data_IF_586677123319
#
_entry.id   IF_586677123319
#
_cell.length_a   1.000
_cell.length_b   1.000
_cell.length_c   1.000
_cell.angle_alpha   90.00
_cell.angle_beta   90.00
_cell.angle_gamma   90.00
#
_symmetry.space_group_name_H-M   'P 1'
#
loop_
_entity.id
_entity.type
_entity.pdbx_description
1 polymer ?
#
# COMPACT_ATOMS: atom_id res chain seq x y z
N UNK A 1 4.40 29.31 8.45
CA UNK A 1 4.36 28.45 8.64
C UNK A 1 3.41 28.46 9.92
N UNK A 2 2.57 26.99 9.89
CA UNK A 2 1.25 27.21 10.68
C UNK A 2 1.30 25.95 11.45
N UNK A 3 0.80 26.35 13.35
CA UNK A 3 0.63 26.07 14.04
C UNK A 3 -0.42 24.70 14.08
N UNK A 4 -0.76 23.70 14.31
CA UNK A 4 -1.59 22.50 14.12
C UNK A 4 -1.41 21.55 15.82
N UNK A 5 -2.98 22.36 16.50
CA UNK A 5 -4.38 22.72 15.80
C UNK A 5 -4.26 24.12 15.59
N UNK A 6 -4.99 25.10 14.77
CA UNK A 6 -5.09 25.98 14.87
C UNK A 6 -5.69 26.57 16.71
N UNK A 7 -5.45 27.59 16.85
CA UNK A 7 -5.88 27.86 18.28
C UNK A 7 -7.09 28.13 18.43
N UNK A 8 -8.30 28.02 19.41
CA UNK A 8 -9.60 28.17 19.23
C UNK A 8 -9.28 29.95 19.06
N UNK A 9 -10.67 30.30 18.52
CA UNK A 9 -10.93 31.97 18.06
C UNK A 9 -10.90 32.22 19.43
N UNK A 10 -10.77 33.31 19.97
CA UNK A 10 -10.86 33.89 21.19
C UNK A 10 -12.59 34.24 21.07
N UNK A 11 -12.97 34.22 22.24
CA UNK A 11 -14.36 34.04 22.97
C UNK A 11 -15.12 35.54 22.02
N UNK A 12 -15.12 36.27 21.25
CA UNK A 12 -16.56 37.17 20.07
C UNK A 12 -18.02 37.17 21.28
N UNK A 13 -18.44 36.48 22.05
CA UNK A 13 -19.63 36.39 22.28
C UNK A 13 -19.88 37.58 23.44
N UNK A 14 -20.83 37.73 24.13
CA UNK A 14 -21.61 38.61 25.31
C UNK A 14 -21.92 37.73 26.61
N UNK A 15 -21.08 37.93 27.38
CA UNK A 15 -21.36 37.08 28.36
C UNK A 15 -22.20 38.02 29.30
N UNK A 16 -23.97 37.65 29.93
CA UNK A 16 -24.23 38.33 30.60
C UNK A 16 -24.69 37.31 31.97
N UNK A 17 -25.69 38.10 33.30
CA UNK A 17 -26.00 37.96 34.28
C UNK A 17 -27.39 36.61 33.48
N UNK A 18 -28.09 36.83 32.61
CA UNK A 18 -29.09 36.16 32.50
C UNK A 18 -29.29 35.60 30.60
N UNK A 19 -29.16 34.41 29.82
CA UNK A 19 -28.62 33.83 29.11
C UNK A 19 -29.62 34.36 28.19
N UNK A 20 -30.97 35.46 28.28
CA UNK A 20 -31.21 35.98 27.52
C UNK A 20 -30.77 36.97 26.82
N UNK A 21 -30.13 37.74 27.98
CA UNK A 21 -29.18 38.85 27.38
C UNK A 21 -27.75 38.53 26.93
N UNK A 22 -27.02 37.69 27.04
CA UNK A 22 -26.08 36.88 26.47
C UNK A 22 -26.12 36.83 25.07
N UNK A 23 -24.85 36.93 24.22
CA UNK A 23 -24.49 36.88 23.26
C UNK A 23 -23.42 35.32 23.12
N UNK A 24 -23.63 34.29 22.53
CA UNK A 24 -23.00 33.26 22.05
C UNK A 24 -22.12 33.07 21.21
N UNK A 25 -20.47 32.89 21.58
CA UNK A 25 -19.77 33.04 20.26
C UNK A 25 -19.65 31.88 19.45
N UNK A 26 -19.78 31.32 18.38
CA UNK A 26 -20.03 30.21 17.83
C UNK A 26 -18.56 29.94 17.83
N UNK A 27 -18.30 28.67 18.02
CA UNK A 27 -16.92 28.07 17.76
C UNK A 27 -16.84 27.60 16.30
N UNK A 28 -15.72 28.20 15.99
CA UNK A 28 -15.61 28.57 14.56
C UNK A 28 -14.82 26.50 14.78
N UNK A 29 -15.65 25.68 13.79
CA UNK A 29 -15.00 24.08 14.22
C UNK A 29 -14.11 24.57 13.00
N UNK A 30 -12.88 23.71 13.03
CA UNK A 30 -11.66 23.87 11.79
C UNK A 30 -12.86 23.29 11.04
N UNK A 31 -12.44 23.67 9.70
CA UNK A 31 -13.59 23.26 8.66
C UNK A 31 -12.66 23.33 7.47
N UNK A 32 -12.14 22.47 6.73
CA UNK A 32 -11.43 22.06 5.37
C UNK A 32 -12.11 23.12 4.37
N UNK A 33 -11.22 24.39 3.59
CA UNK A 33 -11.84 25.12 2.48
C UNK A 33 -12.78 23.96 1.69
N UNK A 34 -13.99 24.78 1.75
CA UNK A 34 -14.84 24.28 0.48
C UNK A 34 -13.99 23.91 -0.62
N UNK A 35 -14.43 22.31 -1.31
CA UNK A 35 -14.18 22.32 -2.27
C UNK A 35 -12.69 21.18 -2.61
N UNK A 36 -11.84 21.08 -1.41
CA UNK A 36 -10.88 20.64 -1.68
C UNK A 36 -11.59 19.00 -2.20
N UNK A 37 -9.85 18.20 -2.65
CA UNK A 37 -10.42 17.43 -3.26
C UNK A 37 -10.07 16.09 -1.98
N UNK A 38 -10.76 14.82 -2.27
CA UNK A 38 -10.62 13.68 -1.59
C UNK A 38 -9.35 13.27 -1.89
N UNK A 39 -8.68 12.43 -0.95
CA UNK A 39 -7.42 11.92 -0.97
C UNK A 39 -8.06 10.10 -0.77
N UNK A 40 -7.30 9.37 -1.78
CA UNK A 40 -7.24 7.90 -2.23
C UNK A 40 -6.11 7.12 -2.28
N UNK A 41 -5.45 6.81 -1.07
CA UNK A 41 -3.93 6.77 -1.18
C UNK A 41 -4.67 4.78 -1.46
N UNK A 42 -3.76 4.16 -2.32
CA UNK A 42 -3.69 2.68 -2.69
C UNK A 42 -2.31 2.22 -2.79
N UNK A 43 -2.23 1.52 -1.82
CA UNK A 43 -0.42 0.62 -1.73
C UNK A 43 -0.51 -0.87 -1.28
N UNK A 44 -0.48 -1.39 -2.33
CA UNK A 44 -0.27 -3.05 -2.16
C UNK A 44 0.55 -3.43 -1.57
N UNK A 45 1.23 -4.55 -1.46
CA UNK A 45 2.66 -5.18 -0.36
C UNK A 45 3.34 -6.73 -1.38
N UNK A 46 4.61 -6.20 -1.62
CA UNK A 46 5.10 -7.17 -2.25
C UNK A 46 4.91 -7.90 -3.99
N UNK A 47 4.35 -6.47 -4.57
CA UNK A 47 4.25 -6.22 -5.56
C UNK A 47 5.28 -6.16 -6.67
N UNK A 48 5.96 -6.90 -7.71
CA UNK A 48 7.09 -6.61 -8.76
C UNK A 48 6.83 -5.58 -9.81
N UNK A 49 7.49 -4.69 -10.37
CA UNK A 49 7.55 -3.70 -10.69
C UNK A 49 7.20 -4.16 -12.48
N UNK A 50 6.72 -4.90 -12.92
CA UNK A 50 6.80 -5.57 -14.35
C UNK A 50 5.38 -6.69 -13.60
N UNK A 51 4.59 -6.58 -12.59
CA UNK A 51 3.72 -7.83 -12.57
C UNK A 51 2.34 -7.42 -13.10
N UNK A 52 1.91 -5.54 -12.86
CA UNK A 52 0.55 -5.10 -13.39
C UNK A 52 0.90 -5.19 -15.12
N UNK A 53 -0.28 -5.50 -15.69
CA UNK A 53 -0.39 -5.43 -17.10
C UNK A 53 -0.53 -3.71 -17.48
N UNK A 54 -0.22 -2.53 -16.77
CA UNK A 54 -0.18 -1.05 -16.73
C UNK A 54 1.27 -0.78 -17.22
N UNK A 55 2.08 -1.74 -16.56
CA UNK A 55 3.35 -1.21 -16.73
C UNK A 55 4.16 -2.53 -17.18
N UNK A 56 3.61 -3.37 -18.35
CA UNK A 56 3.95 -4.57 -19.14
C UNK A 56 3.91 -5.90 -18.62
N UNK A 57 3.37 -6.20 -17.39
CA UNK A 57 3.27 -7.32 -16.81
C UNK A 57 2.39 -8.08 -17.22
N UNK A 58 2.09 -9.59 -16.59
CA UNK A 58 1.41 -10.61 -17.23
C UNK A 58 -0.28 -10.48 -16.96
N UNK A 59 -0.17 -9.63 -16.04
CA UNK A 59 -1.98 -9.82 -14.73
C UNK A 59 -2.28 -8.78 -14.61
N UNK A 60 -3.87 -8.96 -15.32
CA UNK A 60 -4.59 -8.02 -15.27
C UNK A 60 -4.72 -7.10 -14.17
N UNK A 61 -4.92 -5.96 -14.67
CA UNK A 61 -4.93 -4.87 -13.34
C UNK A 61 -6.30 -3.92 -13.89
N UNK A 62 -7.62 -4.08 -14.05
CA UNK A 62 -8.23 -2.79 -14.79
C UNK A 62 -8.18 -1.91 -14.05
N UNK A 63 -8.37 -1.78 -12.30
CA UNK A 63 -8.10 -0.38 -11.76
C UNK A 63 -6.69 -0.18 -11.70
N UNK A 64 -5.51 -0.57 -11.51
CA UNK A 64 -4.59 0.32 -12.26
C UNK A 64 -5.01 0.88 -13.64
N UNK A 65 -5.42 0.14 -14.64
CA UNK A 65 -5.72 0.82 -15.59
C UNK A 65 -6.37 2.16 -15.84
N UNK A 66 -7.30 1.91 -14.96
CA UNK A 66 -8.01 3.04 -14.73
C UNK A 66 -7.68 4.01 -14.52
N UNK A 67 -7.21 4.01 -13.29
CA UNK A 67 -6.76 5.17 -12.85
C UNK A 67 -5.21 5.75 -13.72
N UNK A 68 -4.75 5.10 -14.31
CA UNK A 68 -3.75 5.58 -15.75
C UNK A 68 -4.42 6.49 -16.52
N UNK A 69 -5.42 5.43 -16.91
CA UNK A 69 -6.34 5.69 -18.31
C UNK A 69 -6.44 7.56 -18.56
N UNK A 70 -7.60 7.88 -16.60
CA UNK A 70 -7.68 9.14 -16.24
C UNK A 70 -6.41 10.01 -15.44
N UNK A 71 -5.18 9.66 -16.01
CA UNK A 71 -3.94 9.93 -15.01
C UNK A 71 -2.65 10.09 -15.28
N UNK A 72 -1.74 10.01 -14.75
CA UNK A 72 -0.10 9.57 -14.79
C UNK A 72 0.29 8.46 -14.50
N UNK A 73 0.99 8.01 -15.10
CA UNK A 73 1.96 6.75 -14.91
C UNK A 73 3.54 7.48 -14.74
N UNK A 74 3.95 6.53 -13.30
CA UNK A 74 5.79 6.84 -13.13
C UNK A 74 6.06 6.18 -13.64
N UNK A 75 7.25 5.59 -13.95
CA UNK A 75 8.23 4.74 -13.88
C UNK A 75 9.54 5.37 -13.72
N UNK A 76 9.69 5.79 -12.77
CA UNK A 76 11.05 6.13 -11.97
C UNK A 76 10.51 6.76 -10.45
N UNK A 77 9.47 5.52 -9.65
CA UNK A 77 9.33 5.90 -8.55
C UNK A 77 10.02 4.99 -7.65
N UNK A 78 10.20 5.79 -5.96
CA UNK A 78 11.20 4.83 -5.46
C UNK A 78 10.58 4.94 -3.92
N UNK A 79 10.86 3.29 -3.43
CA UNK A 79 10.54 2.89 -2.52
C UNK A 79 11.28 2.53 -1.72
N UNK A 80 11.53 2.41 -0.18
CA UNK A 80 12.48 1.34 0.35
C UNK A 80 11.99 0.03 -0.08
N UNK A 81 13.06 -1.14 0.35
CA UNK A 81 13.00 -2.76 -0.31
C UNK A 81 12.42 -3.16 0.86
N UNK A 82 11.67 -2.54 1.61
CA UNK A 82 10.77 -3.22 2.97
C UNK A 82 9.52 -2.67 3.36
N UNK A 83 8.52 -2.95 3.83
CA UNK A 83 7.64 -3.07 3.87
C UNK A 83 6.86 -1.41 4.96
N UNK A 84 7.63 -2.38 6.33
CA UNK A 84 7.46 -0.83 7.24
C UNK A 84 8.34 0.28 6.88
N UNK A 85 9.30 0.24 6.62
CA UNK A 85 10.19 1.28 6.29
C UNK A 85 9.69 2.26 5.10
N UNK A 86 9.05 1.52 3.77
CA UNK A 86 8.18 2.24 3.09
C UNK A 86 6.64 3.06 3.39
N UNK A 87 6.10 2.44 4.62
CA UNK A 87 4.94 2.94 5.04
C UNK A 87 5.10 4.04 6.05
N UNK A 88 6.00 4.07 6.67
CA UNK A 88 6.92 5.18 7.37
C UNK A 88 7.52 6.43 7.00
N UNK A 89 8.08 5.99 5.11
CA UNK A 89 8.56 6.83 4.77
C UNK A 89 7.28 7.97 3.89
N UNK A 90 6.30 7.10 3.49
CA UNK A 90 5.54 7.53 3.18
C UNK A 90 4.34 8.45 3.67
N UNK A 91 3.96 7.77 5.08
CA UNK A 91 3.14 8.65 5.96
C UNK A 91 3.89 9.91 6.58
N UNK A 92 4.92 10.14 6.66
CA UNK A 92 5.96 11.17 7.64
C UNK A 92 6.49 11.94 6.74
N UNK A 93 6.68 11.85 5.42
CA UNK A 93 7.26 12.49 4.27
C UNK A 93 8.76 12.68 4.58
N UNK A 94 9.52 11.42 5.23
CA UNK A 94 10.95 11.66 5.56
C UNK A 94 11.71 10.44 5.59
N UNK A 95 12.57 10.49 5.52
CA UNK A 95 13.53 9.26 5.13
C UNK A 95 13.23 8.25 6.37
N UNK A 96 13.26 7.00 6.18
CA UNK A 96 12.66 5.90 7.21
C UNK A 96 13.45 5.41 8.51
N UNK A 97 15.13 6.03 8.21
CA UNK A 97 16.04 5.66 9.31
C UNK A 97 15.65 7.25 10.03
N UNK A 98 15.29 8.41 9.50
CA UNK A 98 14.76 9.16 10.14
C UNK A 98 13.98 9.63 11.48
N UNK A 99 12.96 8.54 11.01
CA UNK A 99 11.75 8.13 11.71
C UNK A 99 11.86 6.55 12.51
N UNK A 100 12.69 6.07 12.81
CA UNK A 100 13.50 4.86 13.59
C UNK A 100 12.48 3.90 13.06
N UNK A 101 12.70 4.07 11.41
CA UNK A 101 12.19 2.65 10.76
C UNK A 101 13.14 1.95 10.04
N UNK A 102 14.43 2.08 10.41
CA UNK A 102 15.64 1.14 9.60
C UNK A 102 15.13 0.28 8.95
N UNK A 103 14.59 -1.09 9.82
CA UNK A 103 13.90 -2.31 9.58
C UNK A 103 12.20 -2.46 10.10
N UNK A 104 12.08 -3.90 9.72
CA UNK A 104 10.96 -4.17 10.09
C UNK A 104 10.56 -3.87 11.52
N UNK A 105 9.11 -4.11 11.82
CA UNK A 105 8.70 -3.68 13.26
C UNK A 105 9.47 -5.15 14.20
N UNK A 106 9.29 -6.42 13.69
CA UNK A 106 9.55 -7.61 13.92
C UNK A 106 10.83 -7.98 14.48
N UNK A 107 11.98 -6.97 13.52
CA UNK A 107 13.70 -6.95 14.26
C UNK A 107 13.66 -5.94 14.73
N UNK A 108 12.79 -4.59 15.44
CA UNK A 108 13.21 -3.47 16.30
C UNK A 108 14.01 -4.08 17.08
N UNK A 109 14.67 -3.22 17.24
CA UNK A 109 15.97 -3.95 18.21
C UNK A 109 16.23 -1.78 18.52
N UNK A 110 17.20 -1.77 20.29
CA UNK A 110 17.61 -0.42 20.80
C UNK A 110 18.67 0.99 20.48
N UNK A 111 18.96 0.37 19.20
CA UNK A 111 19.66 1.06 18.48
C UNK A 111 19.25 2.27 17.62
N UNK A 112 19.56 3.37 18.13
CA UNK A 112 18.67 4.95 17.29
C UNK A 112 18.61 4.70 15.68
N UNK A 113 17.56 5.05 14.87
CA UNK A 113 16.73 4.56 14.03
C UNK A 113 16.37 3.20 13.56
N UNK A 114 16.45 2.20 14.66
CA UNK A 114 16.05 0.62 14.62
C UNK A 114 14.93 0.57 15.47
N UNK A 115 14.74 1.27 16.29
CA UNK A 115 13.88 0.56 17.66
C UNK A 115 11.87 1.03 17.07
N UNK A 116 11.44 0.90 15.87
CA UNK A 116 10.58 1.41 15.43
C UNK A 116 9.85 2.11 16.21
N UNK A 117 10.16 2.81 16.79
CA UNK A 117 9.23 4.02 17.33
C UNK A 117 9.21 5.57 17.14
N UNK A 118 8.32 5.27 15.83
CA UNK A 118 8.04 6.81 15.12
C UNK A 118 8.05 7.93 16.13
N UNK A 119 8.97 8.64 16.36
CA UNK A 119 8.70 9.86 17.20
C UNK A 119 7.62 10.68 16.70
N UNK A 120 7.17 11.73 18.15
CA UNK A 120 6.16 12.68 17.50
C UNK A 120 6.70 13.95 16.80
N UNK A 121 7.83 14.13 16.71
CA UNK A 121 8.47 15.12 15.88
C UNK A 121 8.13 15.10 14.29
N UNK A 122 7.78 13.94 14.39
CA UNK A 122 7.50 13.74 12.91
C UNK A 122 6.07 13.21 12.53
N UNK A 123 5.20 13.92 12.60
CA UNK A 123 3.53 13.59 12.33
C UNK A 123 3.31 12.93 11.30
N UNK A 124 2.14 12.44 11.08
CA UNK A 124 2.14 11.61 9.89
C UNK A 124 1.06 12.73 8.85
N UNK A 125 1.19 12.13 7.85
CA UNK A 125 0.10 12.52 6.93
C UNK A 125 -1.24 13.38 7.45
N UNK A 126 -1.98 11.86 7.93
CA UNK A 126 -3.15 11.79 8.60
C UNK A 126 -3.49 12.70 9.59
N UNK A 127 -2.38 12.72 10.89
CA UNK A 127 -2.70 13.44 11.44
C UNK A 127 -2.64 15.37 11.54
N UNK A 128 -2.15 15.34 10.08
CA UNK A 128 -1.85 17.07 9.49
C UNK A 128 -3.38 17.51 8.82
N UNK A 129 -3.84 16.02 8.17
CA UNK A 129 -5.28 16.29 7.71
C UNK A 129 -6.55 16.36 8.57
N UNK A 130 -6.09 14.78 9.37
CA UNK A 130 -7.08 15.41 10.56
C UNK A 130 -7.50 16.67 11.04
N UNK A 131 -6.27 17.41 11.77
CA UNK A 131 -6.10 18.22 12.37
C UNK A 131 -6.29 19.70 11.60
N UNK A 132 -6.35 19.50 10.15
CA UNK A 132 -6.96 20.28 9.41
C UNK A 132 -8.18 19.95 8.72
N UNK A 133 -9.06 19.15 9.36
CA UNK A 133 -10.58 19.11 8.75
C UNK A 133 -10.82 18.25 8.17
N UNK A 134 -10.20 17.12 7.55
CA UNK A 134 -10.15 16.16 6.60
C UNK A 134 -11.14 15.42 7.62
N UNK A 135 -11.79 13.99 7.16
CA UNK A 135 -12.18 12.86 7.61
C UNK A 135 -11.27 11.80 7.15
N UNK A 136 -10.19 10.85 8.20
CA UNK A 136 -9.03 10.47 7.79
C UNK A 136 -9.36 8.70 8.04
N UNK A 137 -9.69 7.76 7.22
CA UNK A 137 -9.44 6.42 7.55
C UNK A 137 -8.47 5.25 7.25
N UNK A 138 -8.62 4.24 7.58
CA UNK A 138 -7.22 3.37 7.25
C UNK A 138 -7.39 1.53 7.17
N UNK A 139 -7.78 1.21 6.00
CA UNK A 139 -8.05 -0.16 5.99
C UNK A 139 -6.93 -0.88 5.33
N UNK A 140 -6.80 -2.10 6.24
CA UNK A 140 -6.04 -2.93 5.84
C UNK A 140 -4.42 -2.99 6.75
N UNK A 141 -3.28 -3.09 6.10
CA UNK A 141 -2.36 -3.52 7.21
C UNK A 141 -1.60 -2.20 7.21
N UNK A 142 -1.49 -2.24 8.83
CA UNK A 142 -0.15 -0.92 9.46
C UNK A 142 1.17 -1.05 9.07
N UNK A 143 1.48 -2.40 9.83
CA UNK A 143 2.77 -2.50 10.41
C UNK A 143 3.92 -1.79 10.50
N UNK A 144 3.52 -0.78 11.54
CA UNK A 144 4.01 0.61 11.79
C UNK A 144 4.08 1.09 13.70
N UNK A 145 3.22 -0.12 14.08
CA UNK A 145 3.69 -0.22 15.66
C UNK A 145 4.46 -1.12 15.93
N UNK A 146 5.91 -1.17 17.17
CA UNK A 146 6.38 -1.75 17.25
C UNK A 146 5.68 -2.89 17.85
N UNK A 147 6.63 -4.27 17.59
CA UNK A 147 5.79 -5.68 18.78
C UNK A 147 5.36 -5.39 19.79
N UNK A 148 6.16 -4.82 20.86
CA UNK A 148 5.70 -4.71 22.09
C UNK A 148 4.95 -3.69 22.64
N UNK A 149 3.76 -3.76 21.29
CA UNK A 149 2.47 -1.75 21.75
C UNK A 149 1.65 -2.61 21.09
N UNK A 150 1.42 -3.62 20.12
CA UNK A 150 0.48 -4.68 19.57
C UNK A 150 -0.24 -5.03 20.32
N UNK A 151 -0.14 -5.24 21.92
CA UNK A 151 -1.37 -5.89 22.18
C UNK A 151 -2.70 -4.99 22.45
N UNK A 152 -3.73 -5.66 22.49
CA UNK A 152 -4.80 -5.35 22.68
C UNK A 152 -5.06 -4.16 24.05
N UNK A 153 -3.74 -4.61 24.81
CA UNK A 153 -3.92 -3.84 25.85
C UNK A 153 -3.04 -2.21 26.07
N UNK A 154 -2.69 -2.01 24.36
CA UNK A 154 -2.03 -0.66 23.96
C UNK A 154 -0.22 -0.71 24.72
N UNK A 155 0.29 0.38 24.90
CA UNK A 155 -0.25 1.68 24.28
C UNK A 155 -0.45 1.60 23.10
N UNK A 156 -1.78 2.43 22.54
CA UNK A 156 -2.14 2.97 21.18
C UNK A 156 -1.49 4.21 20.51
N UNK A 157 -0.68 4.74 20.96
CA UNK A 157 -0.20 6.23 19.72
C UNK A 157 0.54 5.80 18.87
N UNK A 158 1.44 4.85 18.47
CA UNK A 158 1.62 4.29 17.24
C UNK A 158 0.52 3.19 16.32
N UNK A 159 -0.41 2.67 17.23
CA UNK A 159 -2.02 2.41 16.30
C UNK A 159 -1.82 3.54 15.38
N UNK A 160 -3.05 2.95 14.24
CA UNK A 160 -3.59 3.92 13.23
C UNK A 160 -4.27 5.27 14.07
N UNK A 161 -5.06 4.71 15.05
CA UNK A 161 -5.68 5.69 15.90
C UNK A 161 -5.13 6.65 16.71
N UNK A 162 -3.80 6.34 17.15
CA UNK A 162 -2.95 7.65 17.73
C UNK A 162 -2.28 8.48 16.96
N UNK A 163 -2.07 7.83 15.04
CA UNK A 163 -1.52 8.05 14.41
C UNK A 163 -2.17 9.03 13.46
N UNK A 164 -3.42 9.50 13.77
CA UNK A 164 -4.31 10.37 13.23
C UNK A 164 -5.39 10.23 12.60
N UNK A 165 -5.32 8.62 12.31
CA UNK A 165 -7.00 8.53 11.54
C UNK A 165 -7.87 7.97 12.52
N UNK A 166 -8.88 8.73 12.59
CA UNK A 166 -10.51 8.17 12.85
C UNK A 166 -10.70 7.40 12.96
N UNK A 167 -11.13 6.51 11.76
CA UNK A 167 -11.20 4.90 11.03
C UNK A 167 -9.94 3.98 10.98
N UNK A 168 -10.21 2.84 11.71
CA UNK A 168 -9.44 2.15 11.06
C UNK A 168 -9.59 1.12 11.60
N UNK A 169 -10.04 -0.10 10.03
CA UNK A 169 -10.32 -1.67 10.25
C UNK A 169 -9.12 -2.28 9.61
N UNK A 170 -8.31 -3.49 10.04
CA UNK A 170 -7.48 -4.37 9.36
C UNK A 170 -6.53 -4.78 10.52
N UNK A 171 -5.24 -4.83 9.77
CA UNK A 171 -4.18 -6.39 10.56
C UNK A 171 -3.44 -5.17 11.50
N UNK A 172 -2.19 -5.43 11.95
CA UNK A 172 -1.55 -4.89 12.75
C UNK A 172 0.21 -4.78 12.67
N UNK A 173 0.10 -6.41 12.04
CA UNK A 173 1.09 -6.86 11.90
C UNK A 173 2.35 -6.74 10.34
N UNK A 174 2.48 -7.73 10.32
CA UNK A 174 3.64 -7.67 8.59
C UNK A 174 2.45 -8.20 7.88
N UNK A 175 1.94 -9.69 8.33
CA UNK A 175 1.03 -10.56 7.48
C UNK A 175 0.19 -11.00 8.24
N UNK A 176 -0.88 -11.58 7.76
CA UNK A 176 -2.07 -12.77 7.98
C UNK A 176 -2.56 -13.54 6.87
N UNK A 177 -3.32 -14.71 7.56
CA UNK A 177 -4.16 -15.17 6.40
C UNK A 177 -5.26 -14.30 6.01
N UNK A 178 -5.83 -14.81 4.61
CA UNK A 178 -6.38 -13.63 4.12
C UNK A 178 -7.98 -14.43 4.47
N UNK A 179 -8.04 -15.67 4.77
CA UNK A 179 -9.32 -16.31 5.30
C UNK A 179 -9.54 -16.09 6.16
N UNK A 180 -8.13 -16.50 7.61
CA UNK A 180 -9.01 -16.33 9.15
C UNK A 180 -7.61 -15.46 9.81
N UNK A 181 -7.81 -14.11 9.47
CA UNK A 181 -6.88 -12.88 9.73
C UNK A 181 -7.40 -12.02 11.12
N UNK A 182 -6.51 -11.90 12.01
CA UNK A 182 -6.18 -11.05 12.89
C UNK A 182 -6.75 -9.86 13.03
N UNK A 183 -7.68 -9.67 12.69
CA UNK A 183 -8.49 -7.59 12.23
C UNK A 183 -8.70 -7.46 13.79
N UNK A 184 -8.47 -5.81 13.67
CA UNK A 184 -8.94 -5.16 14.67
C UNK A 184 -10.11 -4.02 13.91
N UNK A 185 -10.74 -3.93 14.70
CA UNK A 185 -11.68 -2.59 14.54
C UNK A 185 -11.45 -1.52 15.56
N UNK A 186 -10.68 -0.35 15.11
CA UNK A 186 -9.97 0.79 15.60
C UNK A 186 -9.33 -0.25 16.48
N UNK A 187 -9.23 -0.44 18.17
CA UNK A 187 -8.42 -1.09 18.95
C UNK A 187 -8.66 -2.40 19.36
N UNK A 188 -10.07 -3.11 18.91
CA UNK A 188 -11.12 -4.02 19.59
C UNK A 188 -10.62 -4.68 18.17
N UNK A 189 -10.15 -6.61 18.65
CA UNK A 189 -10.07 -7.45 18.13
C UNK A 189 -11.11 -8.01 17.93
N UNK A 190 -11.34 -8.48 16.25
CA UNK A 190 -12.66 -8.73 15.54
C UNK A 190 -12.60 -10.06 15.25
N UNK A 191 -13.23 -11.08 14.68
CA UNK A 191 -13.52 -12.27 13.98
C UNK A 191 -14.48 -12.51 12.91
N UNK A 192 -14.83 -11.57 11.95
CA UNK A 192 -15.51 -11.14 11.15
C UNK A 192 -15.73 -12.71 10.15
N UNK A 193 -14.87 -13.37 10.49
CA UNK A 193 -14.85 -14.91 9.50
C UNK A 193 -15.59 -15.86 9.94
N UNK A 194 -15.64 -15.83 11.47
CA UNK A 194 -16.53 -16.82 11.99
C UNK A 194 -17.80 -16.62 11.64
N UNK A 195 -18.26 -15.81 10.81
CA UNK A 195 -19.94 -15.49 10.83
C UNK A 195 -20.27 -15.44 9.11
N UNK A 196 -18.77 -15.59 8.32
CA UNK A 196 -19.01 -14.86 7.18
C UNK A 196 -18.40 -17.09 6.13
N UNK A 197 -18.72 -17.56 5.97
CA UNK A 197 -18.54 -19.13 5.36
C UNK A 197 -16.72 -18.59 4.16
N UNK A 198 -17.42 -17.78 3.27
CA UNK A 198 -17.03 -17.02 2.09
C UNK A 198 -16.05 -15.78 2.58
N UNK A 199 -15.93 -15.62 3.58
CA UNK A 199 -14.57 -14.85 3.85
C UNK A 199 -13.50 -14.46 3.44
N UNK A 200 -13.21 -13.42 3.23
CA UNK A 200 -12.03 -13.09 2.25
C UNK A 200 -11.16 -11.53 2.89
N UNK A 201 -10.32 -11.41 3.60
CA UNK A 201 -9.77 -9.80 4.09
C UNK A 201 -9.82 -9.18 3.18
N UNK A 202 -9.25 -9.03 1.87
CA UNK A 202 -9.91 -7.98 1.08
C UNK A 202 -10.95 -7.26 0.10
N UNK A 203 -11.98 -8.48 0.03
CA UNK A 203 -12.93 -7.93 0.33
C UNK A 203 -13.76 -7.34 1.17
N UNK A 204 -13.62 -7.67 2.70
CA UNK A 204 -14.21 -6.97 3.97
C UNK A 204 -13.30 -5.79 3.80
N UNK A 205 -12.22 -5.73 3.96
CA UNK A 205 -11.48 -4.37 3.59
C UNK A 205 -11.95 -3.25 2.63
N UNK A 206 -12.40 -4.02 1.58
CA UNK A 206 -12.65 -2.76 0.62
C UNK A 206 -14.16 -2.55 0.75
N UNK A 207 -15.17 -3.56 1.06
CA UNK A 207 -16.46 -3.21 2.07
C UNK A 207 -16.49 -2.04 2.86
N UNK A 208 -15.22 -2.62 4.12
CA UNK A 208 -15.68 -1.54 5.28
C UNK A 208 -14.81 0.12 4.64
N UNK A 209 -14.31 -0.07 3.81
CA UNK A 209 -13.79 1.57 3.10
C UNK A 209 -14.64 2.35 2.39
N UNK A 210 -15.90 1.19 1.42
CA UNK A 210 -16.99 1.76 0.54
C UNK A 210 -17.74 2.31 1.49
N UNK A 211 -18.26 1.48 2.73
CA UNK A 211 -19.02 1.95 3.66
C UNK A 211 -18.83 3.13 4.58
N UNK A 212 -17.34 3.18 4.84
CA UNK A 212 -17.02 4.16 5.35
C UNK A 212 -17.36 5.61 4.39
N UNK A 213 -16.55 5.54 3.20
CA UNK A 213 -17.02 6.80 2.56
C UNK A 213 -18.10 7.17 1.89
N UNK A 214 -18.87 6.15 1.62
CA UNK A 214 -20.43 6.53 1.41
C UNK A 214 -21.00 6.88 3.34
N UNK A 215 -21.24 6.66 3.61
CA UNK A 215 -21.40 7.00 5.60
C UNK A 215 -21.28 8.82 5.26
N UNK A 216 -19.43 8.55 5.06
CA UNK A 216 -18.98 9.96 5.30
C UNK A 216 -19.56 10.85 4.07
N UNK A 217 -19.36 10.85 3.11
CA UNK A 217 -19.98 12.10 2.43
C UNK A 217 -21.85 12.14 2.24
N UNK A 218 -22.57 11.05 2.65
CA UNK A 218 -23.62 11.15 2.93
C UNK A 218 -23.58 12.32 4.51
N UNK A 219 -23.09 12.32 5.41
CA UNK A 219 -23.27 12.93 6.38
C UNK A 219 -22.60 14.33 6.52
N UNK A 220 -21.35 14.24 5.85
CA UNK A 220 -20.83 15.53 5.52
C UNK A 220 -20.20 15.80 4.08
N UNK A 221 -21.40 16.21 3.15
CA UNK A 221 -20.91 16.33 1.93
C UNK A 221 -19.84 16.99 1.24
N UNK A 222 -19.38 18.21 2.22
CA UNK A 222 -18.50 19.39 1.63
C UNK A 222 -17.59 18.86 2.22
N UNK A 223 -17.28 18.15 3.35
CA UNK A 223 -15.99 17.33 3.82
C UNK A 223 -15.34 16.78 3.23
N UNK A 224 -13.87 16.91 2.86
CA UNK A 224 -13.18 15.80 2.46
C UNK A 224 -12.65 14.67 2.89
N UNK A 225 -12.12 13.88 2.88
CA UNK A 225 -11.77 12.39 3.19
C UNK A 225 -10.26 12.68 2.83
N UNK A 226 -9.39 11.54 3.70
CA UNK A 226 -8.46 10.55 3.57
C UNK A 226 -8.46 8.93 3.90
N UNK A 227 -8.61 8.59 2.61
CA UNK A 227 -8.62 6.81 2.44
C UNK A 227 -7.00 6.28 2.39
N UNK A 228 -6.96 5.94 3.30
CA UNK A 228 -5.36 5.07 3.20
C UNK A 228 -5.96 3.53 2.98
N UNK A 229 -5.71 2.87 1.77
CA UNK A 229 -6.59 1.66 1.71
C UNK A 229 -5.11 0.72 1.40
N UNK A 230 -4.83 -0.20 2.17
CA UNK A 230 -3.41 -0.92 1.82
C UNK A 230 -3.80 -2.25 2.58
N UNK A 231 -4.43 -3.11 1.77
CA UNK A 231 -4.63 -4.35 2.03
C UNK A 231 -3.32 -5.05 2.26
N UNK A 232 -3.43 -6.32 2.73
CA UNK A 232 -2.29 -6.89 3.39
C UNK A 232 -1.73 -7.98 2.05
N UNK A 233 -2.35 -7.75 0.61
CA UNK A 233 -2.47 -8.74 -0.09
C UNK A 233 -1.27 -7.50 -1.23
N UNK A 234 -0.11 -8.48 -2.26
CA UNK A 234 -0.11 -9.88 -2.25
C UNK A 234 0.70 -10.23 -1.34
N UNK A 235 1.34 -9.68 -0.32
CA UNK A 235 2.32 -10.19 0.68
C UNK A 235 1.39 -11.95 1.17
N UNK A 236 2.41 -12.81 0.83
CA UNK A 236 2.17 -13.90 1.48
C UNK A 236 1.32 -13.98 2.95
N UNK A 237 0.76 -14.79 3.67
CA UNK A 237 0.24 -16.58 2.46
C UNK A 237 -0.46 -15.95 0.98
N UNK A 238 -0.63 -16.49 -0.16
CA UNK A 238 -1.13 -16.16 -1.06
C UNK A 238 -2.39 -16.76 -1.06
N UNK A 239 -3.61 -16.18 -0.80
CA UNK A 239 -4.43 -16.88 -0.77
C UNK A 239 -5.63 -16.26 -1.12
N UNK A 240 -6.30 -17.31 -2.59
CA UNK A 240 -7.42 -16.39 -2.82
C UNK A 240 -8.41 -17.39 -3.13
N UNK A 241 -9.60 -16.94 -3.67
CA UNK A 241 -10.93 -18.11 -4.33
C UNK A 241 -10.13 -18.57 -5.38
N UNK A 242 -10.44 -19.87 -5.50
CA UNK A 242 -9.76 -20.87 -6.81
C UNK A 242 -10.55 -20.61 -8.47
N UNK A 243 -11.84 -19.11 -7.89
CA UNK A 243 -12.39 -18.95 -9.43
C UNK A 243 -11.37 -17.84 -10.35
N UNK A 244 -10.34 -17.26 -9.14
CA UNK A 244 -9.55 -16.18 -9.54
C UNK A 244 -7.92 -16.70 -10.00
N UNK A 245 -7.88 -18.07 -9.76
CA UNK A 245 -6.67 -18.96 -10.05
C UNK A 245 -7.29 -19.09 -11.56
N UNK A 246 -8.18 -19.98 -12.17
CA UNK A 246 -8.22 -20.67 -13.30
C UNK A 246 -8.22 -19.56 -13.92
N UNK A 247 -8.46 -18.71 -14.60
CA UNK A 247 -7.89 -17.73 -15.62
C UNK A 247 -6.35 -18.06 -16.08
N UNK A 248 -5.44 -18.56 -15.09
CA UNK A 248 -4.02 -18.10 -14.89
C UNK A 248 -3.38 -19.66 -15.48
N UNK A 249 -4.79 -20.51 -15.46
CA UNK A 249 -4.14 -22.01 -15.68
C UNK A 249 -2.84 -22.29 -17.12
N UNK A 250 -2.06 -22.78 -16.61
CA UNK A 250 -0.94 -23.04 -17.80
C UNK A 250 -0.61 -21.96 -17.91
N UNK A 251 -0.52 -21.11 -17.51
CA UNK A 251 0.00 -19.39 -18.19
C UNK A 251 1.17 -19.05 -17.88
N UNK A 252 2.07 -19.70 -16.92
CA UNK A 252 3.25 -19.43 -16.30
C UNK A 252 4.16 -21.04 -16.87
N UNK A 253 3.74 -22.21 -17.60
CA UNK A 253 4.54 -23.32 -18.10
C UNK A 253 5.65 -22.89 -18.73
N UNK A 254 5.83 -21.87 -18.90
CA UNK A 254 7.03 -21.46 -20.16
C UNK A 254 8.56 -21.13 -19.48
N UNK A 255 8.08 -20.88 -17.68
CA UNK A 255 8.91 -20.72 -16.70
C UNK A 255 9.62 -19.10 -16.61
N UNK A 256 9.92 -18.59 -15.66
CA UNK A 256 10.57 -17.53 -15.26
C UNK A 256 11.31 -16.57 -15.93
N UNK A 257 12.47 -17.47 -17.16
CA UNK A 257 13.26 -16.97 -18.28
C UNK A 257 12.66 -16.25 -19.49
N UNK A 258 11.36 -17.43 -19.95
CA UNK A 258 10.77 -16.66 -21.04
C UNK A 258 9.88 -15.36 -20.51
N UNK A 259 8.83 -15.61 -19.31
CA UNK A 259 8.25 -14.82 -18.63
C UNK A 259 8.79 -13.46 -18.46
N UNK A 260 10.12 -13.08 -17.67
CA UNK A 260 11.04 -11.77 -17.52
C UNK A 260 11.04 -11.71 -19.31
N UNK A 261 11.25 -12.35 -20.06
CA UNK A 261 11.53 -11.63 -21.43
C UNK A 261 10.86 -10.71 -22.34
N UNK A 262 9.33 -11.58 -22.21
CA UNK A 262 8.29 -11.42 -22.64
C UNK A 262 7.55 -9.84 -21.91
N UNK A 263 7.80 -9.94 -20.25
CA UNK A 263 7.71 -8.20 -19.66
C UNK A 263 8.56 -7.13 -20.17
N UNK A 264 9.90 -7.81 -20.20
CA UNK A 264 10.96 -6.91 -20.89
C UNK A 264 10.02 -6.19 -22.15
N UNK A 265 9.97 -7.24 -23.08
CA UNK A 265 9.25 -6.69 -24.08
C UNK A 265 8.07 -6.14 -24.12
N UNK A 266 7.41 -6.42 -23.74
CA UNK A 266 5.77 -5.64 -23.46
C UNK A 266 6.69 -4.17 -23.15
N UNK A 267 7.37 -3.92 -21.67
CA UNK A 267 7.80 -2.83 -21.52
C UNK A 267 8.04 -1.69 -22.57
N UNK A 268 8.76 -2.09 -23.41
CA UNK A 268 9.75 -1.74 -24.38
C UNK A 268 8.44 -1.04 -25.50
N UNK A 269 7.53 -2.01 -25.94
CA UNK A 269 6.97 -1.53 -26.69
C UNK A 269 5.49 -0.84 -26.40
N UNK A 270 5.01 -0.92 -24.94
CA UNK A 270 4.40 0.67 -24.70
C UNK A 270 5.27 2.01 -24.17
N UNK A 271 6.37 1.54 -24.05
CA UNK A 271 7.51 3.02 -24.01
C UNK A 271 7.41 2.85 -22.19
N UNK A 272 6.85 2.27 -21.53
CA UNK A 272 7.15 2.25 -19.69
C UNK A 272 8.54 2.38 -19.63
N UNK A 273 9.84 1.57 -20.36
CA UNK A 273 10.67 1.74 -19.64
C UNK A 273 11.61 2.47 -21.22
N UNK A 274 12.25 3.24 -21.33
CA UNK A 274 13.19 3.79 -22.76
C UNK A 274 13.42 2.57 -23.45
N UNK A 275 14.06 3.04 -24.52
CA UNK A 275 14.60 1.83 -25.53
C UNK A 275 15.36 1.24 -25.32
N UNK A 276 16.82 2.19 -24.71
CA UNK A 276 17.91 1.95 -24.87
C UNK A 276 17.83 1.19 -23.58
N UNK A 277 17.01 1.02 -22.25
CA UNK A 277 16.81 0.36 -21.65
C UNK A 277 17.98 -1.04 -21.68
N UNK A 278 18.75 -1.96 -21.08
CA UNK A 278 18.76 -3.27 -21.00
C UNK A 278 18.02 -3.99 -19.91
N UNK A 279 17.83 -5.00 -20.39
CA UNK A 279 17.38 -6.05 -19.48
C UNK A 279 18.70 -7.03 -18.56
N UNK A 280 18.59 -6.81 -17.23
CA UNK A 280 19.65 -7.35 -16.18
C UNK A 280 19.86 -8.88 -16.34
N UNK A 281 21.00 -9.35 -16.49
CA UNK A 281 20.60 -10.91 -16.09
C UNK A 281 20.42 -11.31 -15.12
N UNK A 282 20.28 -12.59 -14.74
CA UNK A 282 20.00 -13.33 -13.97
C UNK A 282 20.60 -13.72 -13.06
N UNK A 283 20.66 -13.33 -11.58
CA UNK A 283 21.45 -13.99 -10.63
C UNK A 283 22.15 -15.19 -10.79
N UNK A 284 23.05 -15.63 -10.45
CA UNK A 284 23.64 -16.96 -10.21
C UNK A 284 22.81 -17.72 -9.50
N UNK A 285 22.25 -17.35 -8.16
CA UNK A 285 21.62 -17.91 -6.99
C UNK A 285 20.15 -18.38 -7.51
N UNK A 286 19.65 -17.88 -8.45
CA UNK A 286 17.98 -18.51 -9.06
C UNK A 286 19.03 -19.15 -10.24
N UNK A 287 18.26 -20.53 -10.20
CA UNK A 287 18.55 -21.33 -11.35
C UNK A 287 17.92 -20.68 -12.60
N UNK A 288 18.03 -21.56 -14.23
CA UNK A 288 17.47 -21.25 -15.08
C UNK A 288 16.28 -22.07 -14.78
N UNK A 289 15.17 -21.66 -15.50
CA UNK A 289 13.93 -22.54 -16.01
C UNK A 289 14.64 -23.99 -16.48
N UNK A 290 15.34 -23.96 -17.13
CA UNK A 290 15.78 -24.95 -18.24
C UNK A 290 16.45 -25.93 -16.94
N UNK A 291 17.29 -25.38 -16.28
CA UNK A 291 18.29 -26.22 -15.16
C UNK A 291 17.02 -26.51 -14.21
N UNK A 292 15.98 -25.88 -13.67
CA UNK A 292 14.87 -26.39 -12.80
C UNK A 292 14.60 -27.20 -13.09
N UNK A 293 14.50 -28.57 -11.77
CA UNK A 293 13.79 -29.65 -11.86
C UNK A 293 12.50 -29.86 -12.95
N UNK A 294 12.43 -30.88 -13.80
CA UNK A 294 11.24 -30.83 -14.34
C UNK A 294 9.99 -30.86 -13.43
N UNK A 295 10.36 -32.21 -12.78
CA UNK A 295 9.60 -32.99 -11.68
C UNK A 295 8.86 -31.61 -10.83
N UNK A 296 9.97 -30.36 -10.42
CA UNK A 296 8.90 -29.52 -9.57
C UNK A 296 8.58 -28.16 -10.54
N UNK A 297 8.26 -28.37 -11.90
CA UNK A 297 7.84 -27.40 -12.58
C UNK A 297 6.42 -27.05 -12.80
N UNK A 298 5.55 -27.93 -12.34
CA UNK A 298 3.93 -27.97 -12.53
C UNK A 298 3.59 -27.10 -10.66
N UNK A 299 4.44 -27.43 -9.58
CA UNK A 299 4.41 -26.99 -8.66
C UNK A 299 5.18 -25.22 -8.31
N UNK A 300 5.69 -25.16 -9.43
CA UNK A 300 6.43 -23.47 -9.09
C UNK A 300 5.39 -22.80 -10.11
N UNK A 301 4.39 -23.38 -11.51
CA UNK A 301 3.36 -22.93 -12.11
C UNK A 301 2.62 -22.76 -11.26
N UNK A 302 1.88 -23.33 -10.57
CA UNK A 302 1.05 -23.38 -9.52
C UNK A 302 0.95 -22.08 -8.56
N UNK A 303 2.36 -22.53 -8.03
CA UNK A 303 2.51 -21.47 -7.19
C UNK A 303 2.34 -19.06 -7.70
N UNK A 304 2.71 -19.44 -9.03
CA UNK A 304 2.68 -18.72 -9.63
C UNK A 304 1.11 -18.01 -10.31
N UNK A 305 0.50 -18.95 -10.67
CA UNK A 305 -1.11 -18.62 -11.08
C UNK A 305 -1.99 -18.07 -9.65
N UNK A 306 -1.26 -18.83 -8.21
CA UNK A 306 -1.97 -18.24 -7.31
C UNK A 306 -2.14 -17.03 -6.52
N UNK A 307 -0.37 -16.64 -7.15
CA UNK A 307 -0.06 -15.21 -6.68
C UNK A 307 -0.53 -14.51 -8.05
N UNK A 308 -0.96 -14.60 -9.01
CA UNK A 308 -1.54 -13.91 -10.09
C UNK A 308 -2.80 -13.68 -10.55
N UNK A 309 -3.76 -14.75 -9.41
CA UNK A 309 -5.11 -14.74 -9.23
C UNK A 309 -5.25 -14.01 -8.09
N UNK A 310 -4.18 -13.70 -7.16
CA UNK A 310 -4.28 -13.22 -5.75
C UNK A 310 -4.36 -11.28 -5.76
N UNK A 311 -3.56 -11.27 -6.89
CA UNK A 311 -2.96 -10.10 -7.38
C UNK A 311 -4.24 -9.43 -8.51
N UNK A 312 -5.26 -10.07 -9.47
CA UNK A 312 -5.72 -9.64 -9.66
C UNK A 312 -7.50 -9.27 -9.11
N UNK A 313 -7.40 -10.63 -7.92
CA UNK A 313 -8.48 -10.16 -7.15
C UNK A 313 -8.57 -8.89 -6.38
N UNK A 314 -7.01 -8.56 -5.66
CA UNK A 314 -6.62 -7.73 -5.15
C UNK A 314 -7.07 -6.21 -5.54
N UNK A 315 -6.74 -6.16 -7.12
CA UNK A 315 -6.99 -5.05 -8.03
C UNK A 315 -8.43 -4.72 -8.16
N UNK A 316 -9.61 -5.94 -8.37
CA UNK A 316 -10.71 -6.34 -8.41
C UNK A 316 -11.54 -5.30 -7.52
N UNK A 317 -11.26 -5.57 -6.16
CA UNK A 317 -11.24 -5.00 -4.77
C UNK A 317 -11.09 -3.35 -4.59
N UNK A 318 -9.93 -2.62 -5.31
CA UNK A 318 -9.44 -1.76 -5.47
C UNK A 318 -10.51 -0.79 -6.80
N UNK A 319 -10.78 -1.73 -7.59
CA UNK A 319 -11.71 -1.24 -8.88
C UNK A 319 -12.90 -0.76 -8.15
N UNK A 320 -13.49 -1.46 -7.09
CA UNK A 320 -14.56 -1.37 -6.58
C UNK A 320 -14.95 -0.08 -5.89
N UNK A 321 -13.67 0.53 -5.15
CA UNK A 321 -13.60 1.71 -4.39
C UNK A 321 -13.97 2.95 -6.09
N UNK A 322 -13.11 2.53 -6.55
CA UNK A 322 -13.35 3.82 -7.76
C UNK A 322 -14.59 3.63 -8.45
N UNK A 323 -15.16 3.20 -8.73
CA UNK A 323 -16.74 2.46 -9.13
C UNK A 323 -17.60 3.60 -8.02
N UNK A 324 -17.26 3.34 -6.52
CA UNK A 324 -18.49 3.74 -5.33
C UNK A 324 -18.16 5.16 -5.96
N UNK A 325 -16.60 5.84 -5.97
CA UNK A 325 -16.44 7.29 -6.49
C UNK A 325 -17.17 7.99 -7.32
N UNK A 326 -17.06 7.18 -8.56
CA UNK A 326 -18.35 7.25 -9.62
C UNK A 326 -19.68 7.45 -9.49
N UNK A 327 -20.22 6.65 -8.40
CA UNK A 327 -21.50 6.49 -8.01
C UNK A 327 -21.88 7.61 -7.32
N UNK A 328 -21.17 8.15 -6.60
CA UNK A 328 -21.45 9.35 -5.10
C UNK A 328 -20.92 10.41 -6.16
N UNK A 329 -20.46 10.67 -7.63
CA UNK A 329 -19.55 11.29 -8.23
C UNK A 329 -18.78 12.78 -7.63
N UNK A 330 -17.60 11.62 -6.74
CA UNK A 330 -16.38 12.22 -6.28
C UNK A 330 -15.27 11.65 -6.90
N UNK A 331 -15.27 10.64 -8.14
CA UNK A 331 -14.34 10.69 -8.95
C UNK A 331 -13.32 11.72 -9.35
N UNK A 332 -13.85 12.51 -10.16
CA UNK A 332 -13.56 13.53 -10.59
C UNK A 332 -12.53 15.39 -9.34
N UNK A 333 -13.15 15.01 -8.12
CA UNK A 333 -12.48 15.58 -7.05
C UNK A 333 -11.96 14.82 -6.16
N UNK A 334 -11.02 13.84 -6.63
CA UNK A 334 -10.69 12.68 -5.63
C UNK A 334 -9.17 12.67 -6.32
N UNK A 335 -8.30 13.12 -5.37
CA UNK A 335 -6.56 12.61 -5.84
C UNK A 335 -6.65 11.30 -5.46
N UNK A 336 -6.06 10.17 -6.65
CA UNK A 336 -6.18 8.88 -6.31
C UNK A 336 -4.71 8.44 -6.68
N UNK A 337 -3.97 7.89 -5.80
CA UNK A 337 -2.51 7.53 -5.66
C UNK A 337 -2.83 6.15 -5.57
N UNK A 338 -1.97 4.98 -6.23
CA UNK A 338 -2.36 3.61 -6.39
C UNK A 338 -0.65 3.58 -6.16
N UNK A 339 0.17 3.18 -5.66
CA UNK A 339 1.51 2.68 -5.20
C UNK A 339 0.87 0.60 -5.46
N UNK A 340 1.66 0.24 -6.60
CA UNK A 340 1.74 -0.79 -6.91
C UNK A 340 2.00 -2.40 -5.99
N UNK A 341 3.59 -1.26 -5.62
CA UNK A 341 4.38 -2.13 -4.63
C UNK A 341 4.70 -1.38 -3.94
N UNK A 342 4.63 -1.69 -1.88
CA UNK A 342 5.64 -1.19 -1.10
C UNK A 342 7.26 -1.16 -1.07
N UNK A 343 7.56 -2.54 -1.84
CA UNK A 343 9.04 -2.90 -1.93
C UNK A 343 8.95 -3.76 -3.29
N UNK A 344 9.82 -4.60 -3.82
CA UNK A 344 9.82 -5.51 -5.03
C UNK A 344 8.87 -6.59 -4.31
N UNK A 345 8.52 -7.62 -5.32
CA UNK A 345 8.16 -8.61 -5.60
C UNK A 345 9.15 -9.46 -4.62
N UNK A 346 8.46 -10.40 -3.76
CA UNK A 346 8.97 -11.36 -2.59
C UNK A 346 9.39 -12.49 -3.09
N UNK A 347 10.85 -12.94 -2.97
CA UNK A 347 11.80 -14.06 -2.79
C UNK A 347 11.57 -15.00 -1.98
N UNK A 348 11.01 -14.37 -0.35
CA UNK A 348 10.59 -15.41 0.78
C UNK A 348 10.28 -16.91 0.50
N UNK A 349 9.50 -17.15 -0.31
CA UNK A 349 9.33 -18.49 -0.61
C UNK A 349 10.53 -19.55 -1.33
N UNK A 350 11.87 -18.64 -1.27
CA UNK A 350 12.98 -19.81 -1.62
C UNK A 350 12.81 -19.98 -3.33
N UNK A 351 13.97 -21.41 -3.36
CA UNK A 351 14.24 -21.68 -4.92
C UNK A 351 12.94 -22.64 -5.45
N UNK A 352 12.18 -23.15 -4.46
CA UNK A 352 11.07 -24.81 -4.69
C UNK A 352 9.96 -23.93 -4.22
N UNK A 353 9.25 -22.83 -3.69
CA UNK A 353 8.27 -22.09 -3.36
C UNK A 353 8.48 -22.77 -1.80
N UNK A 354 6.96 -22.27 -0.73
CA UNK A 354 7.10 -22.66 0.37
C UNK A 354 5.36 -22.69 0.63
N UNK A 355 5.67 -24.17 1.09
CA UNK A 355 3.99 -24.44 1.98
C UNK A 355 3.51 -23.54 2.81
N UNK A 356 4.56 -23.44 3.49
CA UNK A 356 4.20 -22.25 4.98
C UNK A 356 5.63 -20.80 5.10
N UNK A 357 5.12 -19.80 3.93
CA UNK A 357 5.74 -18.71 4.31
C UNK A 357 7.15 -18.39 5.23
N UNK A 358 6.43 -18.38 6.76
CA UNK A 358 7.43 -18.54 7.91
C UNK A 358 8.23 -19.55 7.70
N UNK A 359 8.51 -20.64 7.36
CA UNK A 359 9.63 -21.43 7.22
C UNK A 359 10.94 -20.97 6.76
N UNK A 360 10.82 -20.01 5.80
CA UNK A 360 11.92 -19.37 5.91
C UNK A 360 12.33 -18.60 6.50
N UNK A 361 12.15 -17.45 7.51
CA UNK A 361 12.28 -16.74 8.39
C UNK A 361 12.69 -17.84 9.64
N UNK A 362 12.49 -19.27 10.02
CA UNK A 362 12.73 -19.74 11.01
C UNK A 362 13.76 -20.77 10.54
N UNK A 363 14.38 -20.59 9.35
CA UNK A 363 15.69 -21.32 8.96
C UNK A 363 15.23 -23.15 8.53
N UNK A 364 13.95 -23.32 8.54
CA UNK A 364 13.36 -24.21 7.13
C UNK A 364 13.10 -24.76 6.05
N UNK A 365 14.27 -25.37 6.13
CA UNK A 365 13.80 -25.78 4.18
C UNK A 365 12.36 -27.23 4.11
N UNK A 366 11.58 -26.61 3.20
CA UNK A 366 10.93 -27.86 3.38
C UNK A 366 10.90 -28.52 1.93
N UNK A 367 10.57 -29.81 2.05
CA UNK A 367 10.80 -30.64 0.78
C UNK A 367 9.95 -30.18 -0.12
N UNK A 368 10.57 -30.25 -1.40
CA UNK A 368 9.62 -30.15 -2.83
C UNK A 368 8.65 -31.37 -2.81
N UNK A 369 8.71 -32.72 -2.67
CA UNK A 369 7.75 -33.48 -2.97
C UNK A 369 6.44 -33.13 -2.14
N UNK A 370 6.80 -32.34 -0.48
CA UNK A 370 6.06 -32.55 0.36
C UNK A 370 4.71 -31.21 -0.77
N UNK A 371 5.39 -30.46 -1.58
CA UNK A 371 4.87 -29.22 -1.88
C UNK A 371 3.77 -29.95 -3.60
N UNK A 372 4.69 -30.55 -4.08
CA UNK A 372 3.93 -31.69 -5.43
C UNK A 372 3.13 -32.29 -4.64
N UNK A 373 3.40 -32.91 -3.78
CA UNK A 373 1.78 -34.04 -3.21
C UNK A 373 0.90 -33.09 -2.99
N UNK A 374 0.64 -32.08 -2.41
CA UNK A 374 -0.31 -31.29 -1.59
C UNK A 374 -0.65 -29.68 -2.36
N UNK A 375 0.01 -29.83 -4.05
CA UNK A 375 -0.18 -28.74 -4.88
C UNK A 375 -1.73 -27.98 -4.55
N UNK A 376 -2.70 -28.78 -4.39
CA UNK A 376 -4.47 -28.63 -4.30
C UNK A 376 -4.65 -27.41 -3.35
N UNK A 377 -3.53 -27.75 -2.27
CA UNK A 377 -4.20 -26.91 -1.47
C UNK A 377 -3.63 -25.46 -1.32
N UNK A 378 -2.83 -25.30 -2.59
CA UNK A 378 -2.67 -23.71 -2.67
C UNK A 378 -3.44 -22.71 -3.05
N UNK A 379 -3.50 -21.48 -1.80
CA UNK A 379 -4.37 -20.72 -2.04
C UNK A 379 -5.54 -20.61 -1.20
N UNK A 380 -5.81 -21.73 -0.46
CA UNK A 380 -6.90 -22.62 0.40
C UNK A 380 -6.18 -21.90 1.92
N UNK A 381 -6.80 -21.92 3.34
CA UNK A 381 -6.43 -21.88 4.37
C UNK A 381 -6.09 -22.95 4.78
N UNK A 382 -5.64 -24.11 4.03
CA UNK A 382 -4.60 -25.42 4.43
C UNK A 382 -3.09 -25.22 4.84
N UNK A 383 -3.01 -24.16 3.65
CA UNK A 383 -1.00 -23.40 3.71
C UNK A 383 -0.77 -22.11 3.86
N UNK A 384 -0.11 -21.63 4.09
CA UNK A 384 0.19 -20.21 3.94
C UNK A 384 1.14 -20.32 2.42
N UNK A 385 0.99 -20.29 1.36
CA UNK A 385 1.99 -20.78 0.33
C UNK A 385 2.47 -19.02 0.17
N UNK A 386 3.69 -19.60 -0.88
CA UNK A 386 4.62 -18.80 -1.36
C UNK A 386 5.10 -18.87 -2.76
N UNK A 387 5.38 -18.70 -3.58
CA UNK A 387 5.97 -18.53 -4.88
C UNK A 387 7.46 -18.68 -4.52
N UNK A 388 8.20 -18.80 -6.22
CA UNK A 388 9.57 -19.16 -6.32
C UNK A 388 10.17 -18.34 -6.86
N UNK A 389 11.52 -17.94 -6.05
CA UNK A 389 12.39 -16.47 -6.39
C UNK A 389 12.67 -16.31 -7.85
N UNK A 390 12.21 -17.14 -8.37
CA UNK A 390 12.47 -17.11 -9.83
C UNK A 390 11.72 -16.26 -10.60
N UNK A 391 10.28 -16.52 -10.22
CA UNK A 391 8.95 -15.35 -10.39
C UNK A 391 8.93 -14.15 -9.49
N UNK A 392 9.68 -13.71 -8.31
CA UNK A 392 10.24 -12.82 -7.88
C UNK A 392 11.06 -11.82 -8.77
N UNK A 393 12.09 -12.27 -9.56
CA UNK A 393 12.98 -11.79 -10.15
C UNK A 393 12.21 -11.38 -11.42
N UNK A 394 11.64 -12.51 -11.96
CA UNK A 394 10.80 -12.03 -13.32
C UNK A 394 9.59 -10.87 -13.46
N UNK A 395 8.89 -11.03 -12.29
CA UNK A 395 8.04 -9.93 -12.30
C UNK A 395 8.99 -8.47 -11.70
N UNK A 396 9.72 -8.21 -11.25
CA UNK A 396 10.77 -7.59 -10.76
C UNK A 396 11.65 -6.82 -12.41
N UNK A 397 11.18 -7.79 -13.63
CA UNK A 397 11.73 -6.88 -15.06
C UNK A 397 11.58 -5.09 -15.08
N UNK A 398 12.33 -4.60 -15.49
CA UNK A 398 13.76 -4.98 -16.36
C UNK A 398 14.77 -4.81 -14.65
N UNK A 399 14.73 -4.87 -13.43
CA UNK A 399 15.70 -4.52 -12.87
C UNK A 399 16.37 -5.78 -12.09
N UNK A 400 17.59 -6.04 -11.60
CA UNK A 400 18.33 -6.87 -10.52
C UNK A 400 17.81 -7.08 -9.09
N UNK A 401 17.66 -8.30 -8.66
CA UNK A 401 17.20 -8.42 -7.06
C UNK A 401 15.70 -8.10 -7.32
N UNK A 402 15.28 -7.85 -5.99
CA UNK A 402 13.95 -7.98 -5.60
C UNK A 402 13.79 -7.35 -4.49
N UNK A 403 12.91 -7.46 -3.65
CA UNK A 403 12.67 -7.25 -1.96
C UNK A 403 13.76 -7.45 -1.50
N UNK A 404 13.95 -6.73 -0.14
CA UNK A 404 14.51 -6.76 0.92
C UNK A 404 16.83 -6.36 0.22
N UNK A 405 16.66 -6.45 -0.83
CA UNK A 405 18.04 -6.19 -2.10
C UNK A 405 17.79 -4.19 -1.90
N UNK A 406 18.34 -3.37 -1.02
CA UNK A 406 17.95 -2.31 -0.96
C UNK A 406 19.18 -1.52 -2.08
N UNK A 407 20.21 -2.47 -2.35
CA UNK A 407 21.29 -2.09 -3.32
C UNK A 407 20.96 -1.71 -4.61
N UNK A 408 19.75 -2.53 -5.08
CA UNK A 408 19.33 -2.66 -6.24
C UNK A 408 17.78 -2.11 -6.75
N UNK A 409 17.53 -1.98 -7.77
CA UNK A 409 16.02 -1.35 -8.38
C UNK A 409 14.84 -2.23 -8.26
N UNK A 410 14.93 -3.99 -8.17
CA UNK A 410 14.36 -4.81 -8.31
C UNK A 410 13.66 -4.59 -6.54
N UNK A 411 14.30 -4.09 -5.93
CA UNK A 411 13.70 -3.97 -4.16
C UNK A 411 13.45 -2.56 -4.17
N UNK A 412 13.18 -1.40 -5.26
CA UNK A 412 13.23 -0.15 -4.32
C UNK A 412 12.42 0.51 -5.62
N UNK A 413 12.90 0.30 -6.87
CA UNK A 413 11.98 0.72 -7.50
C UNK A 413 10.73 0.33 -8.40
N UNK A 414 9.31 0.51 -8.24
CA UNK A 414 8.02 0.22 -7.81
C UNK A 414 7.37 1.28 -8.87
N UNK A 415 6.24 0.77 -9.59
CA UNK A 415 5.56 1.67 -10.52
C UNK A 415 3.53 2.62 -9.42
N UNK A 416 3.86 3.51 -9.52
CA UNK A 416 3.21 4.13 -9.62
C UNK A 416 1.89 5.21 -10.82
N UNK A 417 0.59 4.90 -10.39
CA UNK A 417 -0.16 5.69 -10.99
C UNK A 417 -0.94 6.72 -10.46
N UNK A 418 -1.17 7.74 -10.73
CA UNK A 418 -2.09 8.78 -9.80
C UNK A 418 -2.74 9.78 -11.04
N UNK A 419 -4.19 9.68 -10.40
CA UNK A 419 -5.37 10.34 -11.25
C UNK A 419 -6.18 11.31 -10.23
N UNK A 420 -6.27 12.51 -10.87
CA UNK A 420 -7.45 13.53 -10.23
C UNK A 420 -7.54 14.20 -11.28
N UNK A 421 -8.88 14.38 -12.24
CA UNK A 421 -9.56 14.59 -13.41
C UNK A 421 -9.69 15.69 -13.47
N UNK A 422 -9.84 16.63 -11.67
CA UNK A 422 -10.30 18.01 -11.70
C UNK A 422 -8.83 18.96 -11.89
N UNK A 423 -7.71 18.24 -11.11
CA UNK A 423 -6.51 18.85 -11.28
C UNK A 423 -5.17 18.39 -12.02
N UNK A 424 -5.55 17.16 -12.78
CA UNK A 424 -4.20 17.08 -13.75
C UNK A 424 -4.80 16.61 -15.21
N UNK A 425 -4.24 17.03 -16.07
CA UNK A 425 -4.77 17.38 -17.54
C UNK A 425 -4.03 16.49 -18.15
N UNK A 426 -2.93 15.94 -18.10
CA UNK A 426 -2.49 14.77 -18.85
C UNK A 426 -3.57 13.45 -18.86
N UNK A 427 -3.72 12.72 -19.67
CA UNK A 427 -4.62 11.61 -19.45
C UNK A 427 -3.64 10.15 -20.27
N UNK A 428 -3.26 9.21 -19.39
CA UNK A 428 -2.61 7.80 -20.05
C UNK A 428 -0.52 8.35 -20.17
N UNK A 429 -0.47 9.52 -19.38
CA UNK A 429 0.87 9.93 -20.03
C UNK A 429 1.80 9.52 -19.05
N UNK A 430 2.90 9.00 -19.00
CA UNK A 430 4.11 8.35 -18.49
C UNK A 430 4.79 9.61 -18.18
N UNK A 431 5.20 9.49 -17.01
CA UNK A 431 6.40 10.78 -16.48
C UNK A 431 7.46 9.61 -15.54
N UNK A 432 8.66 10.34 -16.45
CA UNK A 432 10.29 9.61 -16.11
C UNK A 432 10.96 10.99 -15.18
N UNK A 433 10.53 11.57 -14.62
CA UNK A 433 11.26 12.57 -12.89
C UNK A 433 11.36 11.25 -12.21
N UNK A 434 12.64 11.41 -11.69
CA UNK A 434 12.87 10.83 -10.50
C UNK A 434 12.13 11.02 -9.35
N UNK A 435 11.18 10.13 -8.39
CA UNK A 435 10.56 10.33 -7.17
C UNK A 435 10.63 9.45 -5.87
N UNK A 436 10.56 9.96 -4.94
CA UNK A 436 10.45 8.97 -4.07
C UNK A 436 9.26 8.90 -2.90
N UNK A 437 8.86 7.56 -2.22
CA UNK A 437 7.78 7.72 -1.01
C UNK A 437 7.56 8.91 -0.25
N UNK A 438 8.86 9.77 -0.11
CA UNK A 438 8.58 10.68 0.44
C UNK A 438 7.59 11.67 -0.06
N UNK A 439 8.00 11.93 -1.38
CA UNK A 439 7.62 13.04 -1.89
C UNK A 439 5.97 12.54 -2.35
N UNK A 440 5.36 12.09 -1.58
CA UNK A 440 3.48 11.87 -2.10
C UNK A 440 3.37 12.52 0.02
N UNK A 441 4.49 12.84 0.73
CA UNK A 441 3.52 13.27 1.69
C UNK A 441 3.46 15.26 1.61
N UNK A 442 4.41 15.48 1.09
CA UNK A 442 4.24 17.09 0.62
C UNK A 442 3.57 17.01 -0.64
N UNK A 443 3.41 16.24 -1.85
CA UNK A 443 2.00 16.28 -2.97
C UNK A 443 1.05 16.47 -2.26
N UNK A 444 0.96 15.91 -1.48
CA UNK A 444 -1.35 15.73 -1.09
C UNK A 444 -1.32 17.35 -0.41
N UNK A 445 -0.28 17.57 0.63
CA UNK A 445 -0.31 18.43 1.07
C UNK A 445 -0.54 19.86 -0.31
N UNK A 446 0.06 19.81 -0.73
CA UNK A 446 -0.18 20.67 -1.81
C UNK A 446 -1.31 21.17 -2.78
N UNK A 447 -1.56 19.67 -2.90
CA UNK A 447 -2.74 19.64 -3.68
C UNK A 447 -4.21 19.88 -2.71
N UNK A 448 -4.24 19.61 -1.67
CA UNK A 448 -5.15 20.58 -0.57
C UNK A 448 -4.57 21.77 0.21
N UNK A 449 -3.92 21.91 -0.44
CA UNK A 449 -3.24 23.78 -0.33
C UNK A 449 -3.44 24.08 1.77
N UNK A 450 -2.65 22.87 1.60
CA UNK A 450 -2.63 22.48 3.31
C UNK A 450 -1.12 23.06 3.43
N UNK A 451 -0.68 23.90 4.29
CA UNK A 451 1.02 24.42 4.77
C UNK A 451 1.84 23.54 5.30
N UNK A 452 2.63 22.91 5.17
CA UNK A 452 3.76 21.86 6.30
C UNK A 452 3.88 22.67 7.19
N UNK A 453 3.46 21.89 8.40
CA UNK A 453 2.87 22.54 10.19
C UNK A 453 4.68 22.67 10.73
N UNK A 454 5.00 23.40 11.20
CA UNK A 454 6.05 23.65 11.66
C UNK A 454 6.08 22.90 13.51
N UNK A 455 4.71 23.10 13.85
CA UNK A 455 4.20 22.15 15.01
C UNK A 455 3.06 21.46 14.95
N UNK A 456 3.07 20.19 15.24
CA UNK A 456 1.62 19.82 15.52
C UNK A 456 1.71 19.19 17.03
N UNK A 457 -0.20 19.38 17.75
CA UNK A 457 -0.26 19.50 19.05
C UNK A 457 0.98 20.05 20.09
N UNK A 458 1.35 21.08 19.66
CA UNK A 458 2.42 21.67 20.29
C UNK A 458 3.80 21.46 20.20
N UNK A 459 4.13 20.28 19.53
CA UNK A 459 5.42 19.70 19.56
C UNK A 459 6.02 20.05 18.05
N UNK A 460 7.52 20.89 18.12
CA UNK A 460 8.05 21.02 17.06
C UNK A 460 8.11 19.56 15.91
N UNK A 461 7.92 20.09 14.56
CA UNK A 461 8.21 18.95 13.70
C UNK A 461 9.34 19.27 13.24
N UNK A 462 10.29 17.82 12.90
CA UNK A 462 11.08 17.72 12.39
C UNK A 462 11.11 18.40 10.23
N UNK A 463 11.77 18.60 9.60
CA UNK A 463 11.76 18.85 8.21
C UNK A 463 11.26 17.98 7.57
N UNK A 464 10.00 18.10 6.43
CA UNK A 464 9.66 16.91 5.77
C UNK A 464 11.24 17.06 4.55
N UNK A 465 11.05 15.84 4.21
CA UNK A 465 12.96 15.83 3.33
C UNK A 465 12.21 15.57 2.03
N UNK A 466 10.86 14.84 1.51
CA UNK A 466 10.08 14.43 0.53
C UNK A 466 10.14 16.40 -0.34
N UNK A 467 9.95 16.19 -1.68
CA UNK A 467 9.63 17.43 -2.86
C UNK A 467 8.39 17.03 -3.26
N UNK A 468 7.58 17.57 -3.21
CA UNK A 468 6.06 17.83 -4.17
C UNK A 468 5.87 17.67 -5.61
N UNK A 469 5.73 16.46 -6.36
CA UNK A 469 5.07 16.27 -7.54
C UNK A 469 4.38 16.56 -7.97
N UNK A 470 3.85 17.98 -7.81
CA UNK A 470 2.81 18.60 -8.95
C UNK A 470 3.03 19.41 -9.72
N UNK A 471 4.52 19.20 -9.76
CA UNK A 471 5.11 19.79 -11.06
C UNK A 471 4.93 19.19 -12.10
N UNK A 472 4.80 17.72 -11.82
CA UNK A 472 4.53 16.61 -13.07
C UNK A 472 3.24 16.60 -13.47
N UNK A 473 2.41 17.53 -12.73
CA UNK A 473 0.72 17.21 -13.14
C UNK A 473 0.27 17.85 -14.66
N UNK A 474 1.16 18.78 -14.71
CA UNK A 474 1.03 19.60 -15.79
C UNK A 474 1.09 19.01 -17.53
#
# INVERSE_FOLDING_TARGET
>A
MSDLPRSANPFKGKIERLMAEAEPSRLALSQPAKGKPNVLLVMLDDVGFGSCSTFGGPIPTPGVDRIAAAGLKYNQFHTTALCSPTRAALLTGRNHHSVHMGGITEIANSFPAYDSAIPLETATIAEILKLSGFSTGCFGKWHLTPSWEQSPAGPFDRWPTGMGFERFYGIIGAEASHWEPPVYDQTTPVQPHLDRPDYHLSEDLADQAINWIKRQKASAPDKPFFCYFAPAAVHAPHHVPEEWIKPFEGMFDQGWDTLRDEIYSRQLASGVIPPETGLTLRPEQIPSWNDYPDRYKPVASRLMEVFAGFLAHTDAQVNRLLTVLDEINQFDNTLVIYLTGDNGASAEGTVHGAWSAPSFQNGVHEDPEWLLEHMADFGTSRCENHFNVGWAWALDSPFQWMKQVASHFGGTRNALAVSWPSGITGKDELRSHFHHVIDLFPTILDVVEIETPSKVNGINQKPVQGTSMVYSFQ
#
